data_IF_650777419946
#
_entry.id   IF_650777419946
#
_cell.length_a   1.000
_cell.length_b   1.000
_cell.length_c   1.000
_cell.angle_alpha   90.00
_cell.angle_beta   90.00
_cell.angle_gamma   90.00
#
_symmetry.space_group_name_H-M   'P 1'
#
loop_
_entity.id
_entity.type
_entity.pdbx_description
1 polymer ?
#
# COMPACT_ATOMS: atom_id res chain seq x y z
N UNK A 1 37.97 13.01 -26.97
CA UNK A 1 36.70 12.63 -27.61
C UNK A 1 36.43 12.25 -25.94
N UNK A 2 35.58 13.02 -25.66
CA UNK A 2 34.58 12.86 -24.66
C UNK A 2 33.62 12.47 -24.90
N UNK A 3 33.16 11.13 -24.16
CA UNK A 3 31.64 10.38 -24.27
C UNK A 3 30.96 10.89 -23.58
N UNK A 4 29.74 11.71 -24.09
CA UNK A 4 28.64 12.05 -23.55
C UNK A 4 28.06 10.50 -22.92
N UNK A 5 27.86 10.79 -21.68
CA UNK A 5 26.73 9.95 -20.73
C UNK A 5 25.53 10.69 -21.26
N UNK A 6 24.27 9.60 -21.98
CA UNK A 6 23.20 9.92 -22.14
C UNK A 6 22.73 9.48 -20.88
N UNK A 7 22.03 10.68 -20.27
CA UNK A 7 21.24 10.61 -18.70
C UNK A 7 19.52 9.97 -19.80
N UNK A 8 19.75 8.41 -19.37
CA UNK A 8 18.16 8.19 -19.12
C UNK A 8 17.39 8.69 -18.56
N UNK A 9 16.03 8.40 -20.02
CA UNK A 9 14.62 8.92 -19.51
C UNK A 9 14.27 8.98 -17.67
N UNK A 10 13.99 10.06 -17.39
CA UNK A 10 13.28 10.49 -16.51
C UNK A 10 11.96 9.72 -16.24
N UNK A 11 11.88 8.52 -15.26
CA UNK A 11 10.81 8.08 -14.75
C UNK A 11 9.62 9.35 -14.38
N UNK A 12 8.84 9.37 -14.96
CA UNK A 12 7.11 10.54 -14.98
C UNK A 12 7.24 9.72 -13.14
N UNK A 13 7.69 10.73 -11.82
CA UNK A 13 7.10 10.64 -11.14
C UNK A 13 5.83 10.24 -10.52
N UNK A 14 5.16 9.09 -9.74
CA UNK A 14 3.59 9.58 -10.04
C UNK A 14 3.35 10.87 -9.00
N UNK A 15 2.20 11.17 -10.00
CA UNK A 15 1.84 12.86 -10.26
C UNK A 15 1.15 13.26 -8.40
N UNK A 16 0.92 12.40 -7.25
CA UNK A 16 -0.48 12.26 -6.56
C UNK A 16 0.53 12.21 -5.00
N UNK A 17 2.05 13.00 -4.96
CA UNK A 17 2.86 13.15 -3.75
C UNK A 17 2.07 13.71 -2.97
N UNK A 18 2.53 13.97 -1.59
CA UNK A 18 2.65 14.52 -1.07
C UNK A 18 0.89 14.87 -0.35
N UNK A 19 0.12 14.01 -0.48
CA UNK A 19 -1.90 14.38 -0.47
C UNK A 19 -1.25 13.47 0.96
N UNK A 20 -2.19 13.45 1.63
CA UNK A 20 -2.54 12.83 3.02
C UNK A 20 -3.77 12.49 3.14
N UNK A 21 -4.24 11.67 3.45
CA UNK A 21 -5.69 10.92 3.77
C UNK A 21 -6.17 11.05 5.43
N UNK A 22 -5.09 11.33 6.16
CA UNK A 22 -5.18 10.89 7.50
C UNK A 22 -6.50 11.53 8.27
N UNK A 23 -7.25 12.59 7.24
CA UNK A 23 -8.35 13.35 8.02
C UNK A 23 -9.33 12.46 7.64
N UNK A 24 -9.11 12.20 6.70
CA UNK A 24 -10.50 11.26 6.06
C UNK A 24 -10.91 9.89 5.66
N UNK A 25 -9.88 9.10 6.34
CA UNK A 25 -9.63 7.39 6.19
C UNK A 25 -9.16 7.22 7.70
N UNK A 26 -10.13 6.66 8.23
CA UNK A 26 -9.64 5.97 10.01
C UNK A 26 -8.82 4.86 9.48
N UNK A 27 -7.64 4.40 9.94
CA UNK A 27 -6.81 3.60 9.74
C UNK A 27 -7.22 2.56 10.73
N UNK A 28 -7.85 2.62 11.74
CA UNK A 28 -8.20 1.32 12.15
C UNK A 28 -9.68 0.69 11.87
N UNK A 29 -10.27 1.31 10.68
CA UNK A 29 -11.57 0.90 10.32
C UNK A 29 -10.42 0.02 8.90
N UNK A 30 -9.40 0.69 8.55
CA UNK A 30 -8.86 -0.17 6.90
C UNK A 30 -8.06 -1.51 8.01
N UNK A 31 -7.66 -1.26 8.82
CA UNK A 31 -6.56 -2.79 9.78
C UNK A 31 -7.55 -3.80 9.95
N UNK A 32 -9.04 -3.44 10.84
CA UNK A 32 -9.57 -4.01 10.83
C UNK A 32 -10.10 -5.15 9.81
N UNK A 33 -10.20 -4.12 8.88
CA UNK A 33 -11.33 -4.82 7.81
C UNK A 33 -10.57 -5.56 6.90
N UNK A 34 -9.27 -5.00 7.21
CA UNK A 34 -7.71 -6.23 6.49
C UNK A 34 -7.80 -7.64 7.35
N UNK A 35 -8.63 -7.13 8.44
CA UNK A 35 -8.21 -8.52 9.26
C UNK A 35 -6.67 -8.52 10.36
N UNK A 36 -6.25 -7.66 9.92
CA UNK A 36 -4.78 -7.91 10.59
C UNK A 36 -5.13 -8.06 12.61
N UNK A 37 -3.61 -9.07 13.02
CA UNK A 37 -3.95 -9.31 14.08
C UNK A 37 -2.53 -9.13 15.05
N UNK A 38 -2.77 -9.43 16.22
CA UNK A 38 -0.95 -8.94 16.86
C UNK A 38 -0.21 -10.31 16.50
N UNK A 39 1.02 -10.22 16.14
CA UNK A 39 1.87 -10.66 16.06
C UNK A 39 2.37 -10.52 14.18
N UNK A 40 1.37 -10.06 13.31
CA UNK A 40 0.85 -10.62 12.26
C UNK A 40 2.72 -9.69 11.84
N UNK A 41 3.23 -10.07 10.30
CA UNK A 41 3.84 -9.09 9.64
C UNK A 41 2.73 -8.34 8.65
N UNK A 42 3.12 -6.86 8.24
CA UNK A 42 2.33 -6.08 7.58
C UNK A 42 3.05 -5.19 6.79
N UNK A 43 2.72 -4.99 5.80
CA UNK A 43 3.28 -4.22 4.41
C UNK A 43 2.29 -3.52 4.30
N UNK A 44 2.87 -2.05 4.34
CA UNK A 44 2.33 -0.93 3.99
C UNK A 44 2.47 -0.57 2.65
N UNK A 45 1.81 -0.88 1.53
CA UNK A 45 2.60 -0.43 0.22
C UNK A 45 2.04 1.37 -0.29
N UNK A 46 2.96 1.55 0.03
CA UNK A 46 3.03 3.04 -0.34
C UNK A 46 2.17 3.74 0.72
N UNK A 47 3.13 3.44 1.64
CA UNK A 47 2.69 4.13 3.06
C UNK A 47 2.67 5.87 3.39
N UNK A 48 2.71 6.65 2.58
CA UNK A 48 2.91 8.05 2.56
C UNK A 48 3.60 8.80 3.69
N UNK A 49 3.00 9.20 4.84
CA UNK A 49 3.01 9.46 5.86
C UNK A 49 2.73 8.67 6.93
N UNK A 50 2.72 7.78 6.55
CA UNK A 50 2.99 6.63 7.84
C UNK A 50 1.86 6.32 8.72
N UNK A 51 0.60 7.11 8.79
CA UNK A 51 -0.53 7.21 9.47
C UNK A 51 -1.17 5.50 10.21
N UNK A 52 -1.60 4.79 8.59
CA UNK A 52 -1.51 3.27 8.81
C UNK A 52 -0.36 2.87 9.32
N UNK A 53 0.88 2.94 9.09
CA UNK A 53 1.89 2.18 9.63
C UNK A 53 1.78 1.96 11.32
N UNK A 54 2.16 3.67 11.64
CA UNK A 54 1.82 3.72 13.36
C UNK A 54 0.76 3.03 13.17
N UNK A 55 -0.69 3.18 13.43
CA UNK A 55 -1.62 1.87 13.57
C UNK A 55 -1.66 1.18 13.82
N UNK A 56 -1.33 0.50 13.02
CA UNK A 56 -0.80 -1.23 12.37
C UNK A 56 0.34 -1.90 13.76
N UNK A 57 1.45 -0.80 13.78
CA UNK A 57 2.34 -0.98 14.77
C UNK A 57 1.98 -1.36 16.60
N UNK A 58 0.90 -0.70 16.48
CA UNK A 58 0.36 -0.70 17.67
C UNK A 58 -0.39 -1.88 17.58
N UNK A 59 -1.26 -2.17 16.59
CA UNK A 59 -2.04 -3.22 16.64
C UNK A 59 -1.23 -4.58 16.68
N UNK A 60 0.09 -4.51 16.05
CA UNK A 60 0.29 -6.12 15.74
C UNK A 60 1.85 -6.00 17.21
N UNK A 61 1.76 -5.21 17.71
CA UNK A 61 2.33 -5.25 18.75
C UNK A 61 4.46 -5.69 19.46
N UNK A 62 4.44 -6.30 19.91
CA UNK A 62 5.95 -6.34 20.74
C UNK A 62 6.24 -7.64 19.64
N UNK A 63 5.40 -8.86 19.33
CA UNK A 63 5.38 -9.85 18.26
C UNK A 63 5.54 -9.78 16.75
N UNK A 64 5.29 -8.67 16.13
CA UNK A 64 4.75 -8.46 15.04
C UNK A 64 5.41 -7.54 13.89
N UNK A 65 5.33 -7.27 13.40
CA UNK A 65 6.69 -6.00 12.51
C UNK A 65 5.92 -5.37 11.75
N UNK A 66 6.01 -3.93 11.05
CA UNK A 66 5.30 -3.61 10.34
C UNK A 66 6.44 -3.11 9.49
N UNK A 67 6.15 -3.33 7.68
CA UNK A 67 7.28 -2.14 6.77
C UNK A 67 6.08 -1.57 6.71
N UNK A 68 6.95 -0.17 6.19
CA UNK A 68 6.19 1.09 5.61
C UNK A 68 7.35 1.25 4.43
N UNK A 69 6.47 1.35 3.14
CA UNK A 69 7.40 1.23 1.95
C UNK A 69 6.76 2.06 1.16
N UNK A 70 7.52 3.16 0.76
CA UNK A 70 7.14 4.74 -0.43
C UNK A 70 8.47 4.43 -1.37
N UNK A 71 8.08 5.07 -2.59
CA UNK A 71 9.12 5.37 -3.28
C UNK A 71 9.24 6.81 -3.08
N UNK A 72 9.15 7.68 -2.35
CA UNK A 72 9.48 9.22 -1.92
C UNK A 72 10.38 8.82 -0.52
N UNK A 73 11.74 9.11 -1.15
CA UNK A 73 12.90 9.12 0.13
C UNK A 73 12.52 10.24 1.29
N UNK A 74 11.93 11.33 1.12
CA UNK A 74 11.00 11.73 2.36
C UNK A 74 10.30 11.28 3.78
N UNK A 75 9.19 10.64 2.89
CA UNK A 75 8.03 9.62 3.18
C UNK A 75 8.65 9.15 4.12
N UNK A 76 10.11 8.11 3.72
CA UNK A 76 10.56 7.43 4.44
C UNK A 76 11.14 7.65 5.78
N UNK A 77 11.92 8.52 5.18
CA UNK A 77 12.87 9.70 6.43
C UNK A 77 11.99 10.05 7.65
N UNK A 78 10.93 10.86 7.49
CA UNK A 78 9.80 11.29 7.90
C UNK A 78 9.18 10.27 8.89
N UNK A 79 8.88 8.94 8.57
CA UNK A 79 8.32 7.89 9.10
C UNK A 79 9.01 7.23 10.18
N UNK A 80 10.67 7.26 9.71
CA UNK A 80 11.70 6.84 10.69
C UNK A 80 12.08 7.70 11.50
N UNK A 81 12.16 9.01 11.33
CA UNK A 81 12.63 9.88 12.43
C UNK A 81 11.07 10.10 13.40
N UNK A 82 10.09 9.85 13.21
CA UNK A 82 8.90 9.87 13.73
C UNK A 82 9.11 8.74 14.96
N UNK A 83 9.09 7.27 14.18
CA UNK A 83 9.55 6.60 14.57
C UNK A 83 10.30 6.10 15.56
N UNK A 84 11.51 6.79 15.62
CA UNK A 84 12.52 6.36 16.01
C UNK A 84 12.46 7.96 17.97
N UNK A 85 11.79 9.14 17.57
CA UNK A 85 11.08 9.88 18.55
C UNK A 85 9.92 9.38 19.60
N UNK A 86 9.08 8.53 19.08
CA UNK A 86 8.13 7.85 19.41
C UNK A 86 8.54 6.71 20.19
N UNK A 87 9.78 6.58 20.05
CA UNK A 87 10.57 4.39 20.52
C UNK A 87 9.82 3.35 19.55
N UNK A 88 8.83 3.71 18.59
CA UNK A 88 8.17 2.57 18.00
C UNK A 88 9.21 1.85 17.46
N UNK A 89 9.72 0.54 17.92
CA UNK A 89 10.47 -0.85 17.78
C UNK A 89 10.29 -1.52 16.45
N UNK A 90 8.89 -1.94 15.94
CA UNK A 90 8.53 -2.51 15.68
C UNK A 90 8.00 -1.76 13.98
N UNK A 91 8.33 -0.95 13.74
CA UNK A 91 8.27 -0.17 12.50
C UNK A 91 9.51 0.00 11.45
N UNK A 92 9.30 -0.51 10.31
CA UNK A 92 10.70 -0.59 9.51
C UNK A 92 10.09 0.00 8.59
N UNK A 93 11.31 0.87 7.81
CA UNK A 93 11.35 1.94 6.88
C UNK A 93 12.01 1.04 5.73
N UNK A 94 10.73 1.61 4.55
CA UNK A 94 11.68 0.92 3.35
C UNK A 94 11.77 2.21 1.98
N UNK A 95 12.87 2.16 1.57
CA UNK A 95 12.88 3.12 0.30
C UNK A 95 12.47 1.71 -1.13
N UNK A 96 11.55 2.39 -1.72
CA UNK A 96 11.44 1.15 -2.80
C UNK A 96 10.61 1.80 -3.80
N UNK A 97 10.63 1.56 -5.15
CA UNK A 97 9.04 1.52 -5.97
C UNK A 97 8.61 0.23 -5.89
N UNK A 98 7.37 0.22 -6.45
CA UNK A 98 6.30 -0.50 -5.88
C UNK A 98 6.30 -1.97 -7.30
N UNK A 99 7.07 -1.20 -8.41
CA UNK A 99 6.94 -1.58 -9.68
C UNK A 99 8.70 -2.40 -9.62
N UNK A 100 9.30 -2.00 -9.04
CA UNK A 100 10.93 -2.93 -9.08
C UNK A 100 10.34 -4.01 -7.61
N UNK A 101 11.91 -4.71 -7.84
CA UNK A 101 11.81 -5.39 -6.61
C UNK A 101 11.65 -5.12 -5.54
N UNK A 102 10.81 -5.53 -4.66
CA UNK A 102 10.36 -5.30 -2.87
C UNK A 102 11.35 -6.12 -2.01
N UNK A 103 12.27 -5.41 -1.06
CA UNK A 103 13.46 -5.84 -0.69
C UNK A 103 12.60 -6.95 0.78
N UNK A 104 12.16 -7.51 0.28
CA UNK A 104 11.58 -8.87 1.40
C UNK A 104 11.38 -9.69 0.90
N UNK A 105 11.69 -10.85 1.60
CA UNK A 105 11.80 -12.48 1.34
C UNK A 105 10.22 -12.79 0.77
N UNK A 106 9.95 -13.95 -0.34
CA UNK A 106 9.05 -14.58 -0.68
C UNK A 106 8.49 -15.40 0.54
N UNK A 107 6.85 -15.11 0.17
CA UNK A 107 6.13 -15.04 1.33
C UNK A 107 6.20 -14.97 2.88
N UNK A 108 6.72 -14.03 3.09
CA UNK A 108 7.39 -13.12 4.55
C UNK A 108 6.10 -11.93 4.96
N UNK A 109 4.92 -11.71 4.81
CA UNK A 109 4.21 -10.88 4.89
C UNK A 109 2.49 -11.44 5.12
N UNK A 110 2.12 -11.25 5.82
CA UNK A 110 0.57 -11.86 6.62
C UNK A 110 -0.54 -11.28 5.93
N UNK A 111 -0.31 -9.79 5.78
CA UNK A 111 -1.30 -8.81 5.61
C UNK A 111 -0.08 -7.49 4.74
N UNK A 112 -0.56 -7.55 3.39
CA UNK A 112 -0.29 -5.65 2.76
C UNK A 112 -1.11 -4.96 2.69
N UNK A 113 -1.29 -4.12 3.12
CA UNK A 113 -2.39 -2.98 3.13
C UNK A 113 -2.00 -1.89 2.08
N UNK A 114 -2.62 -1.60 1.00
CA UNK A 114 -2.51 -0.90 0.07
C UNK A 114 -3.41 0.58 0.05
N UNK A 115 -3.12 1.67 0.60
CA UNK A 115 -4.53 2.70 0.68
C UNK A 115 -4.24 3.83 -0.18
N UNK A 116 -5.26 4.50 -1.18
CA UNK A 116 -5.00 5.15 -2.04
C UNK A 116 -4.17 5.37 -3.11
N UNK A 117 -3.17 3.61 -3.55
CA UNK A 117 -2.05 4.24 -4.63
C UNK A 117 -2.53 3.34 -5.63
N UNK A 118 -3.32 2.18 -5.60
CA UNK A 118 -3.67 1.30 -6.94
C UNK A 118 -4.40 1.80 -8.12
N UNK A 119 -5.21 2.84 -7.78
CA UNK A 119 -5.27 3.54 -8.80
C UNK A 119 -4.38 4.52 -9.91
N UNK A 120 -3.25 4.75 -9.03
CA UNK A 120 -2.15 5.38 -9.88
C UNK A 120 -1.38 4.20 -10.71
N UNK A 121 -1.18 3.27 -10.35
CA UNK A 121 -0.87 2.46 -10.93
C UNK A 121 -1.50 1.92 -12.33
N UNK A 122 -3.16 1.58 -12.27
CA UNK A 122 -3.99 1.38 -13.21
C UNK A 122 -3.47 2.73 -14.63
N UNK A 123 -4.00 4.22 -13.83
CA UNK A 123 -3.69 4.58 -14.23
C UNK A 123 -2.31 4.98 -15.71
N UNK A 124 -1.06 4.43 -15.10
CA UNK A 124 0.12 4.05 -15.58
C UNK A 124 0.59 2.91 -16.40
N UNK A 125 -0.17 1.70 -16.19
CA UNK A 125 -0.18 0.60 -16.58
C UNK A 125 0.95 0.00 -16.34
N UNK A 126 1.22 0.23 -14.93
CA UNK A 126 2.16 -0.86 -13.93
C UNK A 126 1.45 -1.72 -12.75
N UNK A 127 0.57 -2.14 -13.10
CA UNK A 127 -0.25 -3.29 -12.29
C UNK A 127 0.06 -4.35 -12.07
N UNK A 128 0.78 -4.75 -13.55
CA UNK A 128 1.79 -6.41 -13.84
C UNK A 128 2.61 -6.18 -12.67
N UNK A 129 3.28 -5.02 -12.44
CA UNK A 129 4.71 -5.35 -11.82
C UNK A 129 4.78 -5.47 -10.50
N UNK A 130 3.71 -4.23 -10.22
CA UNK A 130 3.05 -4.40 -8.24
C UNK A 130 2.41 -5.47 -8.30
N UNK A 131 1.53 -6.08 -8.96
CA UNK A 131 0.95 -7.35 -8.49
C UNK A 131 1.59 -8.78 -8.56
N UNK A 132 2.87 -8.67 -9.32
CA UNK A 132 3.72 -9.67 -8.93
C UNK A 132 4.46 -9.85 -7.57
N UNK A 133 5.29 -8.43 -7.79
CA UNK A 133 5.99 -8.29 -6.31
C UNK A 133 4.75 -8.42 -5.34
N UNK A 134 3.49 -8.16 -5.00
CA UNK A 134 2.79 -8.02 -3.79
C UNK A 134 2.76 -9.40 -3.36
N UNK A 135 1.68 -10.20 -4.93
CA UNK A 135 2.04 -12.09 -4.63
C UNK A 135 2.69 -12.63 -4.62
N UNK A 136 4.36 -12.32 -4.79
CA UNK A 136 5.43 -12.59 -4.36
C UNK A 136 5.47 -12.36 -2.65
N UNK A 137 5.85 -11.49 -2.17
CA UNK A 137 5.74 -11.24 -0.83
C UNK A 137 5.03 -11.74 0.00
N UNK A 138 3.72 -11.87 -0.35
CA UNK A 138 2.74 -12.02 0.62
C UNK A 138 2.31 -13.89 0.54
N UNK A 139 2.35 -13.98 1.82
CA UNK A 139 2.25 -15.55 2.11
C UNK A 139 0.92 -16.22 1.62
N UNK A 140 1.09 -17.67 1.29
CA UNK A 140 -0.10 -18.11 1.06
C UNK A 140 -1.50 -17.88 1.86
N UNK A 141 -1.85 -18.27 2.05
CA UNK A 141 -3.34 -17.81 2.36
C UNK A 141 -3.47 -16.27 3.27
N UNK A 142 -2.35 -15.70 2.75
CA UNK A 142 -2.36 -14.67 3.55
C UNK A 142 -3.21 -13.14 3.08
N UNK A 143 -3.15 -11.90 3.19
CA UNK A 143 -4.29 -10.94 2.67
C UNK A 143 -3.38 -9.66 1.94
N UNK A 144 -4.13 -9.47 0.51
CA UNK A 144 -4.00 -8.28 0.41
C UNK A 144 -5.22 -7.14 0.67
N UNK A 145 -5.26 -6.10 1.21
CA UNK A 145 -6.22 -5.16 1.19
C UNK A 145 -6.05 -4.21 0.85
N UNK A 146 -7.15 -3.51 -0.46
CA UNK A 146 -7.13 -2.48 -0.90
C UNK A 146 -7.93 -1.02 -0.38
N UNK A 147 -7.76 -0.09 -0.15
CA UNK A 147 -8.59 0.89 0.47
C UNK A 147 -8.47 1.99 -0.96
N UNK A 148 -9.74 2.02 -1.53
CA UNK A 148 -9.35 3.30 -2.26
C UNK A 148 -10.70 4.29 -2.41
N UNK A 149 -10.99 5.32 -3.13
CA UNK A 149 -11.62 6.49 -3.04
C UNK A 149 -12.91 5.75 -3.78
N UNK A 150 -13.87 5.93 -3.17
CA UNK A 150 -15.24 5.70 -3.82
C UNK A 150 -15.38 6.16 -4.73
N UNK A 151 -16.34 5.50 -6.17
CA UNK A 151 -16.16 6.18 -7.69
C UNK A 151 -17.31 7.12 -7.20
N UNK A 152 -16.94 8.32 -6.75
CA UNK A 152 -18.05 9.57 -6.40
C UNK A 152 -17.04 10.91 -6.90
N UNK A 153 -18.34 11.66 -8.19
CA UNK A 153 -18.03 13.00 -8.34
C UNK A 153 -17.53 14.00 -7.44
N UNK A 154 -16.37 14.52 -7.81
CA UNK A 154 -15.59 15.48 -6.88
C UNK A 154 -14.44 15.20 -6.30
N UNK A 155 -14.09 16.19 -4.88
CA UNK A 155 -13.38 16.43 -3.74
C UNK A 155 -13.54 15.36 -2.58
N UNK A 156 -13.33 14.45 -1.90
CA UNK A 156 -11.70 14.50 -1.90
C UNK A 156 -11.85 13.56 -2.90
N UNK A 157 -10.08 12.95 -3.29
CA UNK A 157 -9.53 11.51 -4.12
C UNK A 157 -9.37 12.53 -5.57
N UNK A 158 -8.73 11.58 -6.46
CA UNK A 158 -8.33 11.62 -7.95
C UNK A 158 -9.51 12.14 -8.41
N UNK A 159 -9.51 12.59 -9.72
CA UNK A 159 -10.55 12.46 -10.60
C UNK A 159 -11.45 11.05 -10.63
N UNK A 160 -12.30 11.70 -11.27
CA UNK A 160 -13.55 10.09 -11.39
C UNK A 160 -13.09 9.56 -12.22
N UNK A 161 -12.62 9.33 -13.51
CA UNK A 161 -12.05 8.39 -14.42
C UNK A 161 -11.07 7.70 -14.11
N UNK A 162 -9.96 8.05 -12.79
CA UNK A 162 -8.89 7.31 -12.32
C UNK A 162 -9.59 6.63 -11.34
N UNK A 163 -10.95 7.36 -10.61
CA UNK A 163 -11.28 6.02 -9.57
C UNK A 163 -11.61 4.65 -9.89
N UNK A 164 -11.26 3.71 -9.02
CA UNK A 164 -11.86 2.40 -9.53
C UNK A 164 -12.64 2.09 -8.54
N UNK A 165 -13.69 1.27 -8.85
CA UNK A 165 -15.36 0.83 -8.16
C UNK A 165 -14.25 -0.39 -6.89
N UNK A 166 -15.12 -1.07 -6.54
CA UNK A 166 -14.89 -1.88 -6.06
C UNK A 166 -14.78 -3.47 -6.68
N UNK A 167 -15.30 -3.69 -7.60
CA UNK A 167 -15.40 -4.31 -8.91
C UNK A 167 -14.48 -4.80 -9.73
N UNK A 168 -13.53 -3.20 -10.22
CA UNK A 168 -12.42 -3.09 -10.74
C UNK A 168 -11.41 -3.59 -9.75
N UNK A 169 -11.40 -3.56 -8.77
CA UNK A 169 -9.98 -4.14 -7.80
C UNK A 169 -10.50 -5.32 -7.68
N UNK A 170 -11.86 -6.33 -7.56
CA UNK A 170 -11.64 -7.49 -7.45
C UNK A 170 -11.14 -8.00 -8.85
N UNK A 171 -11.82 -7.57 -9.58
CA UNK A 171 -11.17 -8.02 -11.11
C UNK A 171 -9.66 -8.08 -10.62
N UNK A 172 -8.86 -7.19 -10.77
CA UNK A 172 -7.50 -7.35 -10.69
C UNK A 172 -6.93 -8.07 -9.57
N UNK A 173 -7.53 -8.55 -8.41
CA UNK A 173 -7.21 -9.59 -7.60
C UNK A 173 -7.21 -10.83 -8.13
N UNK A 174 -8.50 -10.90 -8.94
CA UNK A 174 -8.44 -12.48 -9.47
C UNK A 174 -7.37 -12.56 -10.58
N UNK A 175 -7.32 -11.61 -10.98
CA UNK A 175 -5.80 -11.87 -12.38
C UNK A 175 -4.94 -12.16 -11.52
N UNK A 176 -4.62 -12.11 -10.07
CA UNK A 176 -3.30 -11.78 -9.63
C UNK A 176 -3.15 -13.26 -8.78
N UNK A 177 -4.17 -14.03 -8.91
CA UNK A 177 -4.63 -15.13 -7.99
C UNK A 177 -4.43 -14.86 -6.07
N UNK A 178 -5.39 -13.58 -6.12
CA UNK A 178 -5.89 -13.38 -4.94
C UNK A 178 -7.24 -13.05 -5.17
N UNK A 179 -8.15 -14.42 -4.39
CA UNK A 179 -9.64 -15.26 -4.45
C UNK A 179 -10.41 -13.49 -3.57
N UNK A 180 -10.78 -12.54 -3.97
CA UNK A 180 -12.14 -11.51 -3.03
C UNK A 180 -12.72 -11.95 -2.70
N UNK A 181 -12.56 -11.82 -0.80
CA UNK A 181 -13.79 -12.34 -0.23
C UNK A 181 -14.93 -11.27 0.44
N UNK A 182 -14.37 -10.05 0.53
CA UNK A 182 -15.40 -9.06 0.61
C UNK A 182 -14.65 -7.93 0.25
N UNK A 183 -15.81 -6.89 0.26
CA UNK A 183 -16.03 -5.19 0.71
C UNK A 183 -16.81 -4.83 1.34
N UNK A 184 -16.03 -3.69 2.21
CA UNK A 184 -16.50 -2.73 3.20
C UNK A 184 -16.50 -1.35 2.81
N UNK A 185 -17.39 -0.46 3.31
CA UNK A 185 -16.79 0.71 3.68
C UNK A 185 -15.93 1.02 4.94
N UNK A 186 -15.14 1.18 4.90
CA UNK A 186 -14.01 2.17 5.57
C UNK A 186 -14.20 3.30 5.75
N UNK A 187 -14.86 4.62 5.04
CA UNK A 187 -15.28 6.03 6.22
C UNK A 187 -16.20 6.21 4.49
N UNK A 188 -16.54 7.38 4.64
CA UNK A 188 -17.51 8.42 3.86
C UNK A 188 -17.07 8.41 2.44
N UNK A 189 -16.03 8.39 2.29
CA UNK A 189 -15.52 8.38 0.72
C UNK A 189 -14.53 7.27 0.42
N UNK A 190 -14.24 6.33 1.14
CA UNK A 190 -13.34 5.09 0.88
C UNK A 190 -13.95 3.67 1.47
N UNK A 191 -13.67 3.00 0.74
CA UNK A 191 -14.26 1.76 0.51
C UNK A 191 -13.28 0.57 0.32
N UNK A 192 -12.82 -0.63 1.25
CA UNK A 192 -11.62 -1.99 1.20
C UNK A 192 -12.56 -2.82 0.54
N UNK A 193 -11.77 -3.63 -0.39
CA UNK A 193 -11.77 -5.02 -0.75
C UNK A 193 -10.77 -5.81 -0.41
N UNK A 194 -10.82 -7.32 0.23
CA UNK A 194 -9.80 -7.96 0.64
C UNK A 194 -9.45 -9.12 -0.34
N UNK A 195 -8.33 -9.50 -0.94
CA UNK A 195 -8.43 -11.14 -1.16
C UNK A 195 -7.44 -12.03 -0.34
N UNK A 196 -7.10 -12.71 -0.38
CA UNK A 196 -6.75 -14.58 0.19
C UNK A 196 -5.92 -15.04 -0.71
N UNK A 197 -4.87 -14.48 -0.74
CA UNK A 197 -3.62 -15.00 -1.34
C UNK A 197 -3.65 -17.02 -1.96
N UNK A 198 -3.47 -17.19 -2.84
CA UNK A 198 -4.14 -18.49 -3.48
C UNK A 198 -2.93 -19.55 -3.57
N UNK A 199 -1.71 -19.08 -3.35
CA UNK A 199 -0.65 -19.71 -4.43
C UNK A 199 -0.35 -20.85 -3.18
#
# INVERSE_FOLDING_TARGET
MMGGYKLSDEKKGHVHHGKTTRNILNPGRVLTASGLKSGDTLLDAGSGDGFISFAASQLVGENGIVYALDAYPESVANIKEEAEKEGVNNLETIFADLTDEIPLDDNSVDVCVMANVLHGFVENNEVEEVMKEISRVVKSEGVFAVAEFKKLAGPPGPPLEVKLSPQDVEDILVQYDFEPVSSWEVGQYHYLVKGINQK
#
